data_IF_171071340595
#
_entry.id   IF_171071340595
#
_cell.length_a   1.000
_cell.length_b   1.000
_cell.length_c   1.000
_cell.angle_alpha   90.00
_cell.angle_beta   90.00
_cell.angle_gamma   90.00
#
_symmetry.space_group_name_H-M   'P 1'
#
loop_
_entity.id
_entity.type
_entity.pdbx_description
1 polymer ?
#
# COMPACT_ATOMS: atom_id res chain seq x y z
N UNK A 1 -3.97 5.00 -4.41
CA UNK A 1 -4.73 3.96 -4.26
C UNK A 1 -4.36 3.68 -2.80
N UNK A 2 -5.34 3.34 -1.86
CA UNK A 2 -4.85 2.32 -0.83
C UNK A 2 -6.27 0.88 0.16
N UNK A 3 -5.87 0.46 -0.32
CA UNK A 3 -6.56 -1.04 0.17
C UNK A 3 -6.46 -1.78 1.42
N UNK A 4 -7.68 -2.15 2.39
CA UNK A 4 -7.76 -2.96 3.48
C UNK A 4 -8.44 -3.77 3.49
N UNK A 5 -7.13 -5.04 4.11
CA UNK A 5 -8.13 -6.36 3.52
C UNK A 5 -7.33 -7.28 4.85
N UNK A 6 -8.90 -8.09 5.26
CA UNK A 6 -8.78 -8.68 6.00
C UNK A 6 -7.77 -10.14 5.66
N UNK A 7 -6.91 -10.27 6.24
CA UNK A 7 -5.90 -11.28 5.68
C UNK A 7 -6.26 -12.43 6.12
N UNK A 8 -7.31 -13.19 6.60
CA UNK A 8 -7.81 -14.63 7.25
C UNK A 8 -8.26 -14.58 6.36
N UNK A 9 -9.39 -13.72 6.00
CA UNK A 9 -10.66 -14.18 5.25
C UNK A 9 -10.34 -13.78 3.73
N UNK A 10 -9.53 -13.45 3.28
CA UNK A 10 -9.32 -12.85 1.55
C UNK A 10 -10.06 -11.54 1.67
N UNK A 11 -10.88 -11.14 2.42
CA UNK A 11 -11.67 -9.72 2.41
C UNK A 11 -11.31 -8.57 1.88
N UNK A 12 -11.38 -8.02 1.26
CA UNK A 12 -11.22 -6.66 0.94
C UNK A 12 -12.20 -5.53 1.45
N UNK A 13 -11.91 -5.13 2.87
CA UNK A 13 -13.11 -4.09 3.68
C UNK A 13 -12.71 -2.99 3.66
N UNK A 14 -11.51 -2.11 2.67
CA UNK A 14 -11.99 -0.61 2.30
C UNK A 14 -11.25 -0.87 1.19
N UNK A 15 -11.53 0.44 0.40
CA UNK A 15 -10.29 0.95 -0.60
C UNK A 15 -10.58 2.54 -0.78
N UNK A 16 -10.13 3.57 -0.41
CA UNK A 16 -9.62 4.47 -0.82
C UNK A 16 -9.34 5.37 -2.34
N UNK A 17 -9.93 5.52 -2.96
CA UNK A 17 -9.48 6.12 -3.93
C UNK A 17 -9.62 7.83 -4.18
N UNK A 18 -8.35 8.48 -4.50
CA UNK A 18 -8.25 10.05 -4.53
C UNK A 18 -7.29 10.28 -4.68
N UNK A 19 -7.18 11.62 -5.25
CA UNK A 19 -6.05 12.67 -5.03
C UNK A 19 -6.26 13.59 -3.83
N UNK A 20 -5.01 13.75 -3.66
CA UNK A 20 -4.97 14.75 -1.86
C UNK A 20 -3.40 14.73 -2.69
N UNK A 21 -3.15 15.94 -1.86
CA UNK A 21 -1.58 16.12 -1.68
C UNK A 21 -0.60 15.36 -1.11
N UNK A 22 0.29 14.86 -1.32
CA UNK A 22 1.29 14.57 -1.09
C UNK A 22 1.59 13.78 0.60
N UNK A 23 2.08 14.91 1.01
CA UNK A 23 2.33 15.24 2.34
C UNK A 23 0.95 14.59 3.31
N UNK A 24 -0.34 14.80 2.95
CA UNK A 24 -1.30 14.27 3.56
C UNK A 24 -1.73 12.35 3.98
N UNK A 25 -0.94 11.79 2.86
CA UNK A 25 -1.38 10.43 2.02
C UNK A 25 -0.62 9.62 3.44
N UNK A 26 0.23 9.67 4.08
CA UNK A 26 0.89 9.19 5.37
C UNK A 26 -0.43 9.26 6.30
N UNK A 27 -0.97 10.33 6.34
CA UNK A 27 -2.30 10.64 7.62
C UNK A 27 -3.17 9.91 7.39
N UNK A 28 -3.65 9.64 5.99
CA UNK A 28 -5.01 9.22 5.33
C UNK A 28 -4.37 7.53 5.91
N UNK A 29 -3.15 7.06 5.82
CA UNK A 29 -2.91 5.49 5.83
C UNK A 29 -3.18 5.73 7.16
N UNK A 30 -2.79 6.03 8.04
CA UNK A 30 -2.89 5.73 9.70
C UNK A 30 -4.39 5.92 10.11
N UNK A 31 -5.48 6.89 9.77
CA UNK A 31 -6.28 6.86 9.95
C UNK A 31 -6.98 5.85 9.54
N UNK A 32 -6.63 5.27 8.51
CA UNK A 32 -7.68 4.34 7.63
C UNK A 32 -7.15 2.88 8.24
N UNK A 33 -5.86 3.02 9.20
CA UNK A 33 -5.34 1.86 9.00
C UNK A 33 -5.72 1.59 11.21
N UNK A 34 -6.05 2.54 12.00
CA UNK A 34 -6.53 2.57 13.12
C UNK A 34 -7.87 2.56 13.28
N UNK A 35 -8.57 2.63 12.38
CA UNK A 35 -10.43 2.05 12.07
C UNK A 35 -9.97 0.36 12.03
N UNK A 36 -8.76 -0.14 10.62
CA UNK A 36 -9.25 -1.23 10.93
C UNK A 36 -8.39 -2.43 12.20
N UNK A 37 -7.92 -1.94 12.73
CA UNK A 37 -6.82 -2.15 14.16
C UNK A 37 -5.56 -2.24 14.09
N UNK A 38 -4.74 -0.96 13.61
CA UNK A 38 -3.53 -0.91 13.32
C UNK A 38 -2.82 -1.86 11.95
N UNK A 39 -3.98 -1.95 11.15
CA UNK A 39 -3.14 -2.92 10.28
C UNK A 39 -2.25 -2.38 9.50
N UNK A 40 -0.57 -3.53 10.08
CA UNK A 40 0.18 -3.04 9.23
C UNK A 40 0.48 -2.67 7.78
N UNK A 41 0.70 -1.45 7.01
CA UNK A 41 1.03 -0.47 6.12
C UNK A 41 1.71 -1.46 5.04
N UNK A 42 1.62 -1.64 4.28
CA UNK A 42 3.02 -1.89 3.26
C UNK A 42 2.58 -0.73 1.82
N UNK A 43 3.57 -0.08 1.67
CA UNK A 43 3.86 1.25 0.94
C UNK A 43 4.71 0.77 0.08
N UNK A 44 4.46 1.13 -1.23
CA UNK A 44 5.38 1.19 -2.26
C UNK A 44 6.56 2.05 -2.51
N UNK A 45 7.81 1.61 -2.27
CA UNK A 45 8.74 2.33 -2.06
C UNK A 45 9.51 3.21 -3.40
N UNK A 46 8.73 3.73 -3.86
CA UNK A 46 8.78 4.90 -5.05
C UNK A 46 8.17 6.19 -5.16
N UNK A 47 9.19 6.88 -5.64
CA UNK A 47 8.75 8.30 -5.65
C UNK A 47 8.06 9.04 -4.54
N UNK A 48 7.19 9.52 -4.44
CA UNK A 48 6.05 9.68 -3.13
C UNK A 48 5.92 8.58 -2.21
N UNK A 49 5.74 7.40 -2.17
CA UNK A 49 5.94 6.63 -1.28
C UNK A 49 7.33 6.68 -0.10
N UNK A 50 8.21 6.68 -0.71
CA UNK A 50 9.01 7.07 0.50
C UNK A 50 8.62 8.41 1.41
N UNK A 51 8.25 9.47 0.74
CA UNK A 51 7.61 10.51 1.83
C UNK A 51 6.48 9.53 3.02
N UNK A 52 5.15 8.70 1.95
CA UNK A 52 4.48 7.82 3.15
C UNK A 52 5.36 7.16 3.94
N UNK A 53 6.35 6.77 3.64
CA UNK A 53 7.40 5.81 4.63
C UNK A 53 7.93 6.35 5.71
N UNK A 54 8.39 8.25 5.03
CA UNK A 54 9.57 8.21 6.86
C UNK A 54 8.15 8.98 7.28
N UNK A 55 6.64 9.34 7.16
CA UNK A 55 5.82 9.95 7.74
C UNK A 55 5.22 8.70 8.81
N UNK A 56 5.06 7.59 8.32
CA UNK A 56 4.85 6.26 9.34
C UNK A 56 5.87 5.89 10.15
N UNK A 57 6.94 5.95 9.84
CA UNK A 57 8.47 5.91 10.66
C UNK A 57 8.09 6.70 11.74
N UNK A 58 7.55 8.11 11.72
CA UNK A 58 7.45 9.12 12.34
C UNK A 58 6.28 9.03 13.94
N UNK A 59 5.47 8.76 12.90
CA UNK A 59 4.31 7.78 13.87
C UNK A 59 4.64 6.90 14.24
N UNK A 60 5.47 6.32 14.50
CA UNK A 60 5.52 4.42 14.90
C UNK A 60 4.81 4.02 14.62
N UNK A 61 3.97 4.07 13.19
CA UNK A 61 2.95 3.54 12.78
C UNK A 61 3.53 2.07 12.30
N UNK A 62 3.21 0.68 12.45
CA UNK A 62 3.46 -0.46 11.72
C UNK A 62 3.46 -0.82 10.75
N UNK A 63 4.71 -1.02 10.03
CA UNK A 63 5.19 -0.95 8.50
C UNK A 63 5.31 -2.44 8.11
N UNK A 64 4.73 -3.00 6.92
CA UNK A 64 5.82 -4.09 6.58
C UNK A 64 6.76 -3.68 5.43
N UNK A 65 7.96 -4.85 6.04
CA UNK A 65 9.34 -4.68 5.90
C UNK A 65 8.89 -6.16 5.00
N UNK A 66 9.16 -5.90 3.45
CA UNK A 66 9.56 -7.01 2.25
C UNK A 66 10.89 -7.29 2.53
N UNK A 67 11.85 -6.90 2.90
CA UNK A 67 12.99 -7.28 3.66
C UNK A 67 13.17 -6.64 4.70
N UNK A 68 14.11 -7.53 5.91
CA UNK A 68 14.88 -7.05 7.28
C UNK A 68 14.76 -5.63 7.14
N UNK A 69 14.50 -4.86 7.26
CA UNK A 69 14.67 -3.39 7.58
C UNK A 69 14.96 -2.62 6.71
N UNK A 70 14.07 -3.19 5.56
CA UNK A 70 13.67 -2.28 4.33
C UNK A 70 12.16 -2.36 4.56
N UNK A 71 12.04 -0.48 4.69
CA UNK A 71 10.20 -0.67 4.54
C UNK A 71 9.78 -0.57 3.82
N UNK A 72 8.38 -1.60 3.27
CA UNK A 72 7.35 -1.06 1.99
C UNK A 72 7.98 -2.12 1.15
N UNK A 73 7.72 -2.18 0.24
CA UNK A 73 7.74 -3.13 -1.12
C UNK A 73 8.49 -2.32 -2.26
N UNK A 74 9.61 -2.55 -2.26
CA UNK A 74 10.57 -1.62 -3.47
C UNK A 74 10.03 -2.78 -4.63
N UNK A 75 9.66 -1.98 -5.83
CA UNK A 75 9.23 -2.62 -7.27
C UNK A 75 10.48 -2.75 -7.94
N UNK A 76 10.53 -4.09 -8.21
CA UNK A 76 11.64 -4.20 -9.15
C UNK A 76 10.71 -4.94 -10.54
N UNK A 77 11.24 -4.95 -11.76
CA UNK A 77 10.65 -5.83 -12.56
C UNK A 77 9.97 -7.71 -12.25
N UNK A 78 11.27 -8.05 -11.07
CA UNK A 78 10.94 -9.34 -10.53
C UNK A 78 9.73 -9.23 -9.27
N UNK A 79 10.46 -8.23 -8.78
CA UNK A 79 8.99 -8.13 -7.59
C UNK A 79 7.66 -7.82 -8.28
N UNK A 80 7.74 -7.19 -9.10
CA UNK A 80 6.36 -6.29 -9.88
C UNK A 80 5.83 -7.80 -10.80
N UNK A 81 6.60 -8.78 -11.25
CA UNK A 81 6.21 -10.51 -11.56
C UNK A 81 5.78 -10.84 -10.57
N UNK A 82 6.64 -11.49 -9.58
CA UNK A 82 6.51 -12.11 -8.44
C UNK A 82 5.04 -11.29 -7.58
N UNK A 83 4.89 -10.53 -7.45
CA UNK A 83 3.22 -10.03 -7.01
C UNK A 83 2.23 -10.12 -7.80
N UNK A 84 2.45 -10.23 -9.52
CA UNK A 84 1.30 -10.17 -10.11
C UNK A 84 1.14 -11.55 -10.21
N UNK A 85 1.86 -12.67 -9.74
CA UNK A 85 1.64 -13.84 -10.44
C UNK A 85 1.12 -14.44 -9.29
N UNK A 86 1.47 -14.08 -7.89
CA UNK A 86 0.68 -14.28 -6.39
C UNK A 86 -0.89 -13.74 -6.32
N UNK A 87 -0.70 -12.52 -7.12
CA UNK A 87 -2.43 -12.01 -6.52
C UNK A 87 -3.31 -12.70 -7.84
N UNK A 88 -2.55 -13.02 -9.03
CA UNK A 88 -4.00 -13.87 -10.17
C UNK A 88 -4.07 -15.38 -9.62
N UNK A 89 -3.09 -15.82 -9.16
CA UNK A 89 -3.45 -17.29 -8.52
C UNK A 89 -4.21 -17.14 -7.30
N UNK A 90 -4.09 -16.45 -6.46
CA UNK A 90 -5.31 -15.97 -5.54
C UNK A 90 -6.51 -15.44 -5.64
N UNK A 91 -6.46 -14.49 -6.89
CA UNK A 91 -8.01 -14.43 -7.35
C UNK A 91 -8.50 -15.47 -8.24
N UNK A 92 -7.87 -16.23 -8.93
CA UNK A 92 -8.59 -17.18 -9.59
C UNK A 92 -8.53 -18.61 -9.09
N UNK A 93 -8.39 -19.04 -7.81
CA UNK A 93 -8.03 -19.93 -6.42
C UNK A 93 -8.97 -19.42 -5.40
N UNK A 94 -9.81 -18.12 -5.83
CA UNK A 94 -10.82 -17.59 -5.02
C UNK A 94 -10.36 -16.92 -3.27
N UNK A 95 -9.03 -17.08 -3.17
CA UNK A 95 -8.52 -16.65 -1.96
C UNK A 95 -8.64 -15.02 -1.67
N UNK A 96 -8.82 -14.41 -2.87
CA UNK A 96 -9.24 -12.84 -2.93
C UNK A 96 -10.61 -12.72 -3.52
N UNK A 97 -11.26 -12.03 -2.10
CA UNK A 97 -12.89 -11.92 -2.17
C UNK A 97 -12.77 -9.96 -2.90
N UNK A 98 -12.59 -9.45 -3.65
CA UNK A 98 -12.67 -8.27 -4.29
C UNK A 98 -14.08 -7.50 -3.77
N UNK A 99 -14.27 -6.52 -3.29
CA UNK A 99 -15.32 -5.66 -2.86
C UNK A 99 -15.39 -4.67 -4.01
N UNK A 100 -14.64 -3.99 -3.95
CA UNK A 100 -14.41 -3.16 -5.32
C UNK A 100 -14.54 -2.97 -6.88
N UNK A 101 -15.66 -2.97 -7.03
CA UNK A 101 -16.08 -3.22 -8.46
C UNK A 101 -15.16 -2.54 -9.69
N UNK A 102 -14.22 -1.32 -9.33
CA UNK A 102 -13.47 -0.37 -10.12
C UNK A 102 -12.09 -1.61 -10.00
N UNK A 103 -12.10 -1.86 -8.80
CA UNK A 103 -10.88 -3.06 -9.01
C UNK A 103 -10.92 -4.02 -10.42
N UNK A 104 -12.10 -4.77 -9.84
CA UNK A 104 -12.55 -5.39 -11.18
C UNK A 104 -12.16 -5.19 -12.57
N UNK A 105 -12.62 -3.54 -12.92
CA UNK A 105 -12.43 -3.31 -14.03
C UNK A 105 -11.15 -3.06 -14.77
N UNK A 106 -9.92 -2.33 -13.49
CA UNK A 106 -8.62 -2.05 -13.78
C UNK A 106 -8.33 -3.90 -14.66
N UNK A 107 -8.88 -5.33 -13.20
CA UNK A 107 -8.37 -6.14 -14.11
C UNK A 107 -8.30 -6.66 -15.67
N UNK A 108 -9.64 -6.13 -16.13
CA UNK A 108 -9.78 -6.82 -17.70
C UNK A 108 -9.16 -6.08 -18.25
N UNK A 109 -8.68 -4.66 -17.70
CA UNK A 109 -7.35 -4.45 -19.12
C UNK A 109 -5.90 -3.93 -18.40
N UNK A 110 -6.08 -5.08 -17.33
CA UNK A 110 -4.25 -5.16 -17.00
C UNK A 110 -3.82 -6.61 -17.77
N UNK A 111 -3.17 -5.78 -18.40
CA UNK A 111 -2.50 -7.07 -19.61
C UNK A 111 -0.67 -7.48 -19.71
N UNK A 112 -0.02 -8.05 -20.33
CA UNK A 112 1.16 -8.48 -20.26
C UNK A 112 1.66 -7.84 -21.59
N UNK A 113 2.70 -6.95 -21.69
CA UNK A 113 3.44 -6.49 -22.72
C UNK A 113 4.44 -7.07 -22.85
N UNK A 114 5.11 -7.56 -24.42
CA UNK A 114 6.01 -8.60 -24.96
C UNK A 114 7.38 -7.46 -24.36
N UNK A 115 8.42 -7.95 -23.54
CA UNK A 115 8.71 -9.90 -23.21
C UNK A 115 7.98 -9.55 -21.82
N UNK A 116 7.12 -9.69 -21.45
CA UNK A 116 6.75 -10.63 -20.09
C UNK A 116 6.54 -9.11 -18.59
N UNK A 117 6.21 -7.59 -19.58
CA UNK A 117 5.95 -7.13 -18.62
C UNK A 117 4.55 -6.49 -17.94
N UNK A 118 4.01 -6.59 -16.73
CA UNK A 118 2.17 -6.26 -16.58
C UNK A 118 2.38 -4.48 -16.29
N UNK A 119 1.36 -3.80 -17.55
CA UNK A 119 0.64 -2.87 -17.32
C UNK A 119 -0.61 -3.11 -17.92
N UNK A 120 -1.40 -1.62 -17.10
CA UNK A 120 -2.52 -1.18 -17.59
C UNK A 120 -2.43 -1.04 -19.49
N UNK A 121 -3.61 -1.57 -20.20
CA UNK A 121 -3.60 -0.95 -21.78
C UNK A 121 -3.67 0.46 -21.66
N UNK A 122 -3.58 1.34 -23.20
CA UNK A 122 -3.21 1.97 -23.47
C UNK A 122 -4.56 2.72 -22.71
N UNK A 123 -4.23 3.92 -22.35
CA UNK A 123 -5.57 4.74 -21.35
C UNK A 123 -6.18 4.58 -20.23
N UNK A 124 -5.75 3.16 -19.52
CA UNK A 124 -6.04 2.55 -18.57
C UNK A 124 -5.47 2.72 -17.43
N UNK A 125 -6.43 2.55 -16.14
CA UNK A 125 -5.06 2.69 -14.56
C UNK A 125 -5.08 1.05 -14.56
N UNK A 126 -3.79 1.52 -13.32
CA UNK A 126 -3.31 -0.33 -12.73
C UNK A 126 -3.06 0.00 -11.59
N UNK A 127 -3.44 1.42 -10.65
CA UNK A 127 -2.95 1.38 -9.41
C UNK A 127 -3.69 0.51 -8.36
N UNK A 128 -5.38 0.49 -8.80
CA UNK A 128 -5.90 -0.68 -7.80
C UNK A 128 -4.75 -2.51 -8.16
N UNK A 129 -4.74 -2.30 -8.90
CA UNK A 129 -3.87 -3.79 -9.13
C UNK A 129 -3.09 -4.26 -8.59
N UNK A 130 -1.86 -2.79 -8.44
CA UNK A 130 -1.10 -2.66 -7.87
C UNK A 130 -1.21 -2.89 -6.63
N UNK A 131 -2.08 -2.11 -6.11
CA UNK A 131 -2.19 -2.40 -4.19
C UNK A 131 -2.62 -3.90 -3.76
N UNK A 132 -3.66 -4.39 -4.75
CA UNK A 132 -4.69 -5.89 -4.65
C UNK A 132 -3.25 -6.81 -4.50
N UNK A 133 -2.21 -6.81 -5.58
CA UNK A 133 -0.81 -8.26 -5.89
C UNK A 133 0.24 -7.64 -4.70
N UNK A 134 0.01 -6.37 -3.78
CA UNK A 134 1.31 -5.62 -2.63
C UNK A 134 0.20 -6.38 -1.79
N UNK A 135 -1.20 -6.33 -1.33
CA UNK A 135 -1.65 -7.36 -0.32
C UNK A 135 -2.05 -8.52 -0.38
N UNK A 136 -1.70 -9.23 -1.64
CA UNK A 136 -1.61 -10.52 -1.79
C UNK A 136 -0.62 -10.87 -1.13
N UNK A 137 1.02 -10.84 -1.43
CA UNK A 137 2.15 -11.06 -1.23
C UNK A 137 2.23 -10.67 0.08
N UNK A 138 1.18 -9.48 1.41
CA UNK A 138 1.53 -9.14 2.86
C UNK A 138 0.78 -11.17 3.17
N UNK A 139 -0.67 -11.00 2.68
CA UNK A 139 -1.36 -12.34 3.39
C UNK A 139 0.03 -13.22 2.98
N UNK A 140 0.50 -14.08 2.03
CA UNK A 140 1.20 -15.27 2.16
C UNK A 140 3.02 -14.99 2.98
N UNK A 141 3.45 -13.69 3.20
CA UNK A 141 4.54 -13.73 3.86
C UNK A 141 4.19 -12.98 5.17
N UNK A 142 3.79 -12.56 5.93
CA UNK A 142 2.97 -12.13 7.42
C UNK A 142 2.88 -13.63 7.94
N UNK A 143 3.23 -13.85 8.81
CA UNK A 143 2.82 -15.05 9.70
C UNK A 143 1.60 -15.32 10.29
N UNK A 144 0.66 -16.60 10.64
CA UNK A 144 -0.85 -16.73 10.48
C UNK A 144 -1.18 -16.32 11.99
N UNK A 145 -0.48 -16.09 12.71
CA UNK A 145 -0.62 -15.99 14.03
C UNK A 145 -1.25 -14.18 13.97
N UNK A 146 -2.37 -14.05 14.68
CA UNK A 146 -2.87 -12.59 15.37
C UNK A 146 -1.47 -12.14 15.93
N UNK A 147 -0.65 -10.92 14.91
CA UNK A 147 -0.09 -10.19 15.42
C UNK A 147 -0.86 -9.42 17.08
N UNK A 148 -0.05 -9.29 17.81
CA UNK A 148 -0.48 -9.09 19.09
C UNK A 148 -0.65 -7.82 19.15
N UNK A 149 -1.80 -7.18 18.94
CA UNK A 149 -2.25 -5.58 19.32
C UNK A 149 -1.51 -5.05 19.70
N UNK A 150 -0.51 -4.54 19.02
CA UNK A 150 0.91 -3.77 19.11
C UNK A 150 0.08 -2.93 20.31
N UNK A 151 0.88 -3.14 21.79
CA UNK A 151 0.99 -1.59 22.63
C UNK A 151 2.13 -0.58 22.05
N UNK A 152 2.53 -0.37 20.90
CA UNK A 152 2.46 0.49 20.50
C UNK A 152 1.49 1.58 20.77
N UNK A 153 1.83 2.70 21.98
CA UNK A 153 1.14 3.96 22.04
C UNK A 153 1.79 4.98 20.92
N UNK A 154 0.34 5.08 20.25
CA UNK A 154 0.13 5.64 18.81
C UNK A 154 0.66 7.27 19.59
N UNK A 155 1.56 7.70 19.20
CA UNK A 155 1.86 9.00 19.79
C UNK A 155 0.89 10.08 19.17
N UNK A 156 0.06 10.12 18.00
CA UNK A 156 -0.66 11.19 17.79
C UNK A 156 -0.31 11.25 16.23
N UNK A 157 -1.17 12.61 15.29
CA UNK A 157 -0.42 13.25 14.61
C UNK A 157 0.42 14.46 15.14
N UNK A 158 1.97 14.15 15.81
CA UNK A 158 2.40 15.18 16.89
C UNK A 158 3.02 16.15 15.74
N UNK A 159 3.06 16.20 14.24
CA UNK A 159 3.33 16.74 13.26
C UNK A 159 2.59 18.47 13.25
N UNK A 160 1.34 18.56 13.36
CA UNK A 160 0.16 18.95 12.59
C UNK A 160 0.60 20.54 12.93
N UNK A 161 1.20 20.82 13.52
CA UNK A 161 1.94 22.06 13.43
C UNK A 161 2.61 22.54 12.57
N UNK A 162 3.85 21.72 12.73
CA UNK A 162 4.57 21.60 11.53
C UNK A 162 4.06 21.40 9.88
N UNK A 163 3.07 21.18 10.12
CA UNK A 163 2.36 21.08 8.46
C UNK A 163 1.62 22.04 7.92
N UNK A 164 1.38 22.75 8.87
CA UNK A 164 0.25 24.51 9.00
C UNK A 164 0.95 25.50 8.94
N UNK A 165 2.54 25.58 8.76
CA UNK A 165 3.81 26.32 8.45
C UNK A 165 3.40 26.69 7.25
N UNK A 166 3.47 27.97 6.78
CA UNK A 166 3.76 27.94 5.54
C UNK A 166 4.70 27.11 4.51
N UNK A 167 3.94 26.97 3.62
CA UNK A 167 4.31 25.51 2.39
C UNK A 167 5.19 26.10 1.65
N UNK A 168 6.61 26.42 1.77
CA UNK A 168 7.38 26.36 0.85
C UNK A 168 7.58 25.19 0.22
N UNK A 169 7.67 25.13 -1.41
CA UNK A 169 7.04 23.88 -1.99
C UNK A 169 8.23 22.85 -2.23
N UNK A 170 9.51 23.12 -0.94
CA UNK A 170 10.80 21.73 -0.83
C UNK A 170 10.01 20.39 -0.14
N UNK A 171 8.99 20.41 0.14
CA UNK A 171 8.15 19.27 1.12
C UNK A 171 9.27 17.80 0.35
N UNK A 172 9.54 17.62 -0.69
CA UNK A 172 10.19 16.38 -1.63
C UNK A 172 11.06 16.71 -1.46
N UNK A 173 12.29 17.93 -1.48
CA UNK A 173 13.90 17.87 -1.69
C UNK A 173 14.66 17.08 -0.30
N UNK A 174 13.36 16.98 0.74
CA UNK A 174 13.98 16.63 2.22
C UNK A 174 14.10 15.01 1.92
N UNK A 175 13.49 14.79 1.36
CA UNK A 175 13.16 13.05 1.30
C UNK A 175 13.82 12.21 -0.18
N UNK A 176 14.62 12.97 -0.93
CA UNK A 176 15.22 12.71 -1.97
C UNK A 176 17.04 12.88 -1.93
N UNK A 177 17.57 12.67 -1.09
CA UNK A 177 18.98 12.58 -0.69
C UNK A 177 19.51 11.32 -0.26
#
# INVERSE_FOLDING_TARGET
NIDVWNRTSGNQVAQWNGHIEYDLIGDVVIMIGELYGMAKACVEALNHGWTVIADLKRASYPQFEHRPGGPGWLPTSRSKNEMVDSGYKMARDADLKINAKETVSEMRTFIEDPPGQFNAASGCKDDRITTLCMASQMMLLLPRELLPRGETEFKGFTNWKERMAPRDSGYQEVYVR
#
